data_IF_519313472031
#
_entry.id   IF_519313472031
#
_cell.length_a   1.000
_cell.length_b   1.000
_cell.length_c   1.000
_cell.angle_alpha   90.00
_cell.angle_beta   90.00
_cell.angle_gamma   90.00
#
_symmetry.space_group_name_H-M   'P 1'
#
loop_
_entity.id
_entity.type
_entity.pdbx_description
1 polymer ?
#
# COMPACT_ATOMS: atom_id res chain seq x y z
N UNK A 1 -8.94 2.19 6.38
CA UNK A 1 -7.98 2.87 5.01
C UNK A 1 -7.33 1.81 5.08
N UNK A 2 -6.90 1.57 3.55
CA UNK A 2 -5.80 1.09 3.39
C UNK A 2 -4.65 1.31 2.77
N UNK A 3 -3.41 0.52 2.03
CA UNK A 3 -2.11 0.99 1.49
C UNK A 3 -2.22 2.34 0.44
N UNK A 4 -3.17 1.87 -0.35
CA UNK A 4 -3.00 3.32 -1.69
C UNK A 4 -4.01 4.39 -0.90
N UNK A 5 -4.82 4.44 0.16
CA UNK A 5 -5.50 5.48 0.34
C UNK A 5 -4.62 6.49 1.59
N UNK A 6 -3.53 5.74 2.41
CA UNK A 6 -2.97 6.30 3.46
C UNK A 6 -1.80 6.97 2.66
N UNK A 7 -1.03 6.58 1.44
CA UNK A 7 0.11 6.89 0.54
C UNK A 7 -0.88 8.56 0.01
N UNK A 8 -1.90 8.37 -0.33
CA UNK A 8 -2.80 9.60 -1.22
C UNK A 8 -2.69 10.51 0.13
N UNK A 9 -3.43 10.00 1.33
CA UNK A 9 -3.01 11.19 2.22
C UNK A 9 -2.17 11.60 2.55
N UNK A 10 -0.90 10.77 2.79
CA UNK A 10 0.36 11.60 3.24
C UNK A 10 1.22 12.67 2.53
N UNK A 11 0.47 12.40 1.36
CA UNK A 11 0.83 12.89 -0.02
C UNK A 11 0.36 14.34 0.01
N UNK A 12 -0.61 14.34 0.22
CA UNK A 12 -1.40 15.19 0.42
C UNK A 12 -1.32 16.40 1.62
N UNK A 13 -1.16 15.71 2.44
CA UNK A 13 -1.26 16.64 4.00
C UNK A 13 0.02 17.04 4.30
N UNK A 14 1.16 16.91 2.83
CA UNK A 14 2.31 17.65 2.91
C UNK A 14 2.64 18.29 1.74
N UNK A 15 1.39 18.81 1.02
CA UNK A 15 1.26 19.47 -0.31
C UNK A 15 2.31 18.95 -1.30
N UNK A 16 2.19 17.68 -1.33
CA UNK A 16 3.61 17.20 -2.12
C UNK A 16 2.98 16.65 -3.44
N UNK A 17 3.61 16.90 -4.66
CA UNK A 17 3.18 16.80 -6.00
C UNK A 17 3.51 14.95 -6.25
N UNK A 18 2.92 14.58 -7.05
CA UNK A 18 2.63 12.98 -7.81
C UNK A 18 4.30 12.96 -7.93
N UNK A 19 4.67 13.84 -8.78
CA UNK A 19 6.08 13.51 -9.49
C UNK A 19 7.26 13.67 -8.40
N UNK A 20 7.29 14.04 -7.26
CA UNK A 20 8.08 13.96 -6.63
C UNK A 20 8.15 12.46 -5.87
N UNK A 21 7.41 11.66 -5.44
CA UNK A 21 7.72 10.80 -4.62
C UNK A 21 7.65 9.47 -5.90
N UNK A 22 7.02 9.99 -7.51
CA UNK A 22 7.54 9.00 -8.29
C UNK A 22 9.28 8.97 -8.77
N UNK A 23 9.18 10.31 -8.84
CA UNK A 23 10.90 10.06 -8.87
C UNK A 23 12.02 9.52 -8.15
N UNK A 24 11.45 9.68 -6.67
CA UNK A 24 12.60 8.64 -5.87
C UNK A 24 12.34 7.61 -6.01
N UNK A 25 11.26 6.94 -6.82
CA UNK A 25 10.74 5.61 -6.60
C UNK A 25 11.08 5.00 -8.01
N UNK A 26 11.80 5.71 -9.26
CA UNK A 26 12.06 5.91 -9.89
C UNK A 26 11.00 5.23 -11.17
N UNK A 27 10.16 5.57 -11.06
CA UNK A 27 8.63 5.49 -11.77
C UNK A 27 8.20 6.64 -12.75
N UNK A 28 7.20 6.39 -13.58
CA UNK A 28 6.71 7.44 -13.92
C UNK A 28 5.19 7.89 -12.98
N UNK A 29 5.20 8.92 -13.10
CA UNK A 29 4.27 10.08 -12.49
C UNK A 29 2.96 9.62 -12.63
N UNK A 30 2.45 8.61 -13.94
CA UNK A 30 1.00 7.98 -14.84
C UNK A 30 1.28 6.63 -13.04
N UNK A 31 2.32 5.84 -13.33
CA UNK A 31 2.43 4.69 -12.48
C UNK A 31 2.09 4.97 -10.53
N UNK A 32 2.65 6.15 -10.28
CA UNK A 32 2.79 6.46 -8.93
C UNK A 32 1.25 6.84 -9.10
N UNK A 33 0.17 7.82 -9.43
CA UNK A 33 -1.15 7.86 -9.83
C UNK A 33 -2.04 6.50 -9.31
N UNK A 34 -1.66 5.94 -10.00
CA UNK A 34 -2.16 4.03 -10.53
C UNK A 34 -1.84 3.96 -8.60
N UNK A 35 -0.72 3.53 -8.14
CA UNK A 35 -0.54 3.21 -6.74
C UNK A 35 -1.44 4.31 -5.73
N UNK A 36 -1.55 5.26 -5.76
CA UNK A 36 -2.52 6.09 -4.89
C UNK A 36 -3.98 5.88 -5.15
N UNK A 37 -4.42 5.32 -6.10
CA UNK A 37 -5.49 4.98 -6.59
C UNK A 37 -6.11 3.07 -6.19
N UNK A 38 -4.63 2.29 -6.08
CA UNK A 38 -4.84 1.16 -5.92
C UNK A 38 -5.29 -0.01 -7.03
N UNK A 39 -4.82 0.66 -8.48
CA UNK A 39 -5.01 0.41 -9.66
C UNK A 39 -3.72 -0.81 -9.94
N UNK A 40 -2.61 -0.30 -9.36
CA UNK A 40 -1.46 -0.75 -9.39
C UNK A 40 -0.53 -0.89 -8.08
N UNK A 41 0.16 -2.02 -7.71
CA UNK A 41 0.74 -2.49 -6.72
C UNK A 41 2.08 -2.20 -6.30
N UNK A 42 2.34 -1.07 -5.76
CA UNK A 42 4.09 -0.80 -4.94
C UNK A 42 4.56 -2.26 -4.30
N UNK A 43 5.68 -2.40 -5.08
CA UNK A 43 6.62 -3.35 -4.81
C UNK A 43 7.31 -3.18 -3.40
N UNK A 44 7.60 -4.44 -2.56
CA UNK A 44 8.11 -4.24 -1.11
C UNK A 44 9.18 -3.32 -1.10
N UNK A 45 9.89 -2.57 -1.87
CA UNK A 45 11.12 -2.09 -1.90
C UNK A 45 10.55 -0.45 -1.52
N UNK A 46 9.78 -0.54 -2.65
CA UNK A 46 9.09 0.60 -2.66
C UNK A 46 7.93 1.29 -1.63
N UNK A 47 7.72 0.21 -1.13
CA UNK A 47 6.88 0.62 0.71
C UNK A 47 8.15 1.31 1.86
N UNK A 48 8.81 0.35 1.26
CA UNK A 48 10.21 0.71 2.57
C UNK A 48 10.88 2.26 1.86
N UNK A 49 11.08 2.56 0.80
CA UNK A 49 11.20 4.11 0.21
C UNK A 49 10.02 4.84 0.56
N UNK A 50 8.77 4.74 0.37
CA UNK A 50 7.94 5.82 0.48
C UNK A 50 7.68 5.83 2.03
N UNK A 51 8.36 4.85 2.99
CA UNK A 51 8.86 5.14 4.73
C UNK A 51 9.24 6.34 4.65
N UNK A 52 10.37 6.22 4.10
CA UNK A 52 11.31 7.77 4.30
C UNK A 52 10.89 8.47 3.51
N UNK A 53 10.26 8.94 2.38
CA UNK A 53 9.67 10.19 1.90
C UNK A 53 8.73 10.61 2.91
N UNK A 54 7.89 9.72 3.23
CA UNK A 54 6.69 10.15 4.25
C UNK A 54 7.13 10.14 5.74
N UNK A 55 8.06 9.84 6.11
CA UNK A 55 9.08 9.99 7.61
C UNK A 55 7.87 9.29 8.23
N UNK A 56 6.76 8.08 8.11
CA UNK A 56 6.41 7.52 8.84
C UNK A 56 7.12 6.18 9.17
N UNK A 57 6.49 5.73 10.17
CA UNK A 57 7.01 4.27 10.22
C UNK A 57 6.48 2.76 9.22
N UNK A 58 8.14 2.83 8.88
CA UNK A 58 7.65 1.17 7.79
C UNK A 58 6.95 0.16 8.12
N UNK A 59 6.86 -0.28 8.90
CA UNK A 59 6.37 -1.27 9.68
C UNK A 59 4.94 -1.24 9.22
N UNK A 60 4.31 0.05 9.93
CA UNK A 60 3.11 0.71 9.78
C UNK A 60 2.41 0.09 8.29
N UNK A 61 3.31 1.00 7.20
CA UNK A 61 2.82 0.71 5.96
C UNK A 61 3.19 -0.48 5.49
N UNK A 62 3.86 -1.21 5.57
CA UNK A 62 4.09 -2.84 5.33
C UNK A 62 2.67 -3.50 5.44
N UNK A 63 2.18 -2.95 7.17
CA UNK A 63 0.84 -4.01 7.95
C UNK A 63 -0.20 -3.74 6.32
N UNK A 64 -0.21 -2.57 6.60
CA UNK A 64 -1.53 -1.77 5.28
C UNK A 64 -1.29 -2.36 4.07
N UNK A 65 0.09 -2.26 3.72
CA UNK A 65 0.73 -3.42 1.91
C UNK A 65 0.13 -4.21 2.10
N UNK A 66 0.44 -5.43 3.29
CA UNK A 66 -0.34 -6.62 3.41
C UNK A 66 -1.83 -7.04 3.16
N UNK A 67 -2.06 -5.80 3.93
CA UNK A 67 -3.41 -6.13 3.96
C UNK A 67 -4.31 -5.91 2.72
N UNK A 68 -3.87 -4.96 1.75
CA UNK A 68 -4.47 -5.13 0.36
C UNK A 68 -4.40 -6.01 -0.07
N UNK A 69 -3.07 -6.35 0.20
CA UNK A 69 -2.86 -8.12 -0.67
C UNK A 69 -4.18 -9.32 -0.44
N UNK A 70 -4.04 -8.99 0.49
CA UNK A 70 -5.04 -10.58 1.14
C UNK A 70 -6.26 -10.02 1.11
N UNK A 71 -6.60 -8.44 0.99
CA UNK A 71 -7.91 -8.23 0.15
C UNK A 71 -8.31 -8.40 -0.98
N UNK A 72 -7.21 -8.42 -2.14
CA UNK A 72 -7.52 -8.33 -3.48
C UNK A 72 -7.35 -10.24 -3.54
N UNK A 73 -6.30 -10.53 -2.99
CA UNK A 73 -6.19 -12.10 -2.55
C UNK A 73 -7.74 -13.41 -2.62
N UNK A 74 -8.87 -12.25 -1.64
CA UNK A 74 -9.86 -13.21 -1.11
C UNK A 74 -11.26 -12.39 -1.70
N UNK A 75 -10.79 -11.18 -3.11
CA UNK A 75 -11.83 -10.31 -3.39
C UNK A 75 -13.26 -11.53 -3.89
N UNK A 76 -12.78 -12.49 -4.65
CA UNK A 76 -14.19 -13.22 -5.09
C UNK A 76 -14.54 -14.29 -4.33
N UNK A 77 -14.08 -15.09 -3.00
CA UNK A 77 -14.19 -15.68 -1.87
C UNK A 77 -14.62 -15.15 -0.53
N UNK A 78 -15.15 -13.91 -0.68
CA UNK A 78 -15.09 -13.19 0.81
C UNK A 78 -16.24 -13.83 2.01
N UNK A 79 -16.91 -14.80 1.01
CA UNK A 79 -18.28 -15.44 2.27
C UNK A 79 -16.93 -17.06 2.84
N UNK A 80 -16.04 -17.18 2.57
CA UNK A 80 -14.89 -18.07 3.31
C UNK A 80 -14.02 -17.48 3.75
N UNK A 81 -13.43 -16.60 3.18
CA UNK A 81 -12.48 -15.07 3.59
C UNK A 81 -11.54 -15.11 5.00
N UNK A 82 -12.90 -14.73 5.69
CA UNK A 82 -12.89 -14.87 7.41
C UNK A 82 -12.32 -15.98 7.99
N UNK A 83 -13.11 -17.30 7.40
CA UNK A 83 -12.51 -18.39 8.12
C UNK A 83 -11.01 -18.94 7.67
N UNK A 84 -10.05 -18.29 6.30
CA UNK A 84 -9.10 -18.86 6.29
C UNK A 84 -8.24 -17.74 6.76
N UNK A 85 -8.57 -16.43 6.87
CA UNK A 85 -7.64 -15.94 7.76
C UNK A 85 -7.39 -16.18 9.35
N UNK A 86 -8.67 -16.87 9.67
CA UNK A 86 -8.52 -17.13 11.57
C UNK A 86 -7.90 -18.33 11.15
N UNK A 87 -7.63 -19.48 10.36
CA UNK A 87 -6.60 -20.47 9.81
C UNK A 87 -4.75 -19.95 9.85
N UNK A 88 -4.94 -19.20 9.15
CA UNK A 88 -3.41 -18.10 9.24
C UNK A 88 -3.29 -17.81 10.15
N UNK A 89 -4.04 -17.02 10.73
CA UNK A 89 -3.42 -16.20 12.05
C UNK A 89 -3.40 -17.63 13.43
N UNK A 90 -3.77 -18.56 13.59
CA UNK A 90 -3.26 -19.36 14.37
C UNK A 90 -1.24 -20.36 13.74
N UNK A 91 -1.16 -19.74 12.65
CA UNK A 91 0.24 -20.55 12.25
C UNK A 91 0.97 -19.64 12.09
N UNK A 92 1.11 -18.04 12.27
CA UNK A 92 2.29 -17.06 12.30
C UNK A 92 2.21 -16.98 13.74
#
# INVERSE_FOLDING_TARGET
>A
MLFSEKIKQLREERSMPQRLPAAELEIDTATYCKIERGDRRAKRNQVTTLSKIFKVNEEELVVLWLADQIMTLVENDKQVAAKALEIVKQNV
#
